data_IF_783590528487
#
_entry.id   IF_783590528487
#
_cell.length_a   1.000
_cell.length_b   1.000
_cell.length_c   1.000
_cell.angle_alpha   90.00
_cell.angle_beta   90.00
_cell.angle_gamma   90.00
#
_symmetry.space_group_name_H-M   'P 1'
#
loop_
_entity.id
_entity.type
_entity.pdbx_description
1 polymer ?
#
# COMPACT_ATOMS: atom_id res chain seq x y z
N UNK A 1 1.39 -21.86 -62.77
CA UNK A 1 2.12 -22.93 -64.02
C UNK A 1 3.66 -21.93 -63.75
N UNK A 2 4.80 -22.94 -63.07
CA UNK A 2 5.74 -23.32 -63.76
C UNK A 2 6.49 -22.67 -65.16
N UNK A 3 7.46 -22.35 -65.31
CA UNK A 3 8.52 -22.60 -64.47
C UNK A 3 10.40 -22.29 -65.60
N UNK A 4 11.00 -21.78 -64.10
CA UNK A 4 12.43 -22.64 -64.22
C UNK A 4 13.63 -21.64 -65.25
N UNK A 5 14.62 -21.47 -64.81
CA UNK A 5 16.00 -22.08 -65.70
C UNK A 5 16.30 -20.66 -65.91
N UNK A 6 18.16 -19.98 -66.27
CA UNK A 6 19.37 -20.15 -65.50
C UNK A 6 20.15 -19.50 -65.92
N UNK A 7 21.38 -19.26 -65.47
CA UNK A 7 22.96 -19.09 -65.45
C UNK A 7 22.91 -18.95 -66.61
N UNK A 8 24.39 -17.91 -67.07
CA UNK A 8 25.26 -18.23 -66.63
C UNK A 8 26.58 -16.63 -67.25
N UNK A 9 27.60 -16.93 -66.80
CA UNK A 9 28.62 -15.78 -66.77
C UNK A 9 29.10 -15.48 -68.09
N UNK A 10 29.89 -14.33 -67.95
CA UNK A 10 30.97 -13.64 -68.83
C UNK A 10 31.47 -12.99 -67.96
N UNK A 11 32.94 -12.89 -67.78
CA UNK A 11 34.39 -11.89 -67.20
C UNK A 11 33.94 -11.13 -68.87
N UNK A 12 35.03 -9.89 -68.65
CA UNK A 12 36.06 -9.60 -69.33
C UNK A 12 36.38 -7.99 -67.98
N UNK A 13 38.11 -8.51 -68.20
CA UNK A 13 38.51 -7.78 -67.60
C UNK A 13 39.28 -5.99 -67.93
N UNK A 14 39.26 -5.10 -67.30
CA UNK A 14 40.33 -4.33 -67.02
C UNK A 14 41.26 -3.65 -66.23
N UNK A 15 42.77 -4.01 -65.94
CA UNK A 15 43.90 -3.44 -64.73
C UNK A 15 43.44 -2.21 -65.21
N UNK A 16 43.09 -1.58 -63.84
CA UNK A 16 44.13 0.15 -63.63
C UNK A 16 44.66 0.40 -62.29
N UNK A 17 45.72 1.00 -62.79
CA UNK A 17 46.48 1.37 -62.15
C UNK A 17 46.41 1.63 -60.55
N UNK A 18 47.17 1.26 -59.48
CA UNK A 18 46.84 2.13 -57.92
C UNK A 18 47.42 3.66 -58.18
N UNK A 19 46.17 4.06 -57.57
CA UNK A 19 46.06 5.50 -56.97
C UNK A 19 46.49 5.48 -55.56
N UNK A 20 47.75 6.14 -55.15
CA UNK A 20 48.17 6.05 -53.57
C UNK A 20 47.05 6.83 -52.86
N UNK A 21 46.24 6.45 -52.16
CA UNK A 21 45.34 7.00 -51.24
C UNK A 21 46.29 7.45 -49.91
N UNK A 22 46.68 8.61 -49.54
CA UNK A 22 46.98 8.87 -48.19
C UNK A 22 45.98 8.75 -47.18
N UNK A 23 45.89 7.41 -46.18
CA UNK A 23 45.38 7.08 -45.07
C UNK A 23 45.77 8.18 -44.05
N UNK A 24 44.62 9.37 -43.79
CA UNK A 24 44.91 9.89 -42.92
C UNK A 24 44.53 9.28 -41.66
N UNK A 25 44.91 8.56 -40.95
CA UNK A 25 44.65 7.78 -39.40
C UNK A 25 43.93 8.66 -38.69
N UNK A 26 42.66 8.08 -38.90
CA UNK A 26 40.85 8.43 -37.90
C UNK A 26 41.41 8.07 -36.35
N UNK A 27 42.06 8.99 -35.45
CA UNK A 27 41.97 8.42 -33.99
C UNK A 27 41.21 8.09 -33.84
N UNK A 28 40.81 6.97 -33.96
CA UNK A 28 38.89 6.44 -32.82
C UNK A 28 39.21 7.06 -31.25
N UNK A 29 38.15 7.59 -30.72
CA UNK A 29 37.90 8.24 -29.40
C UNK A 29 37.75 6.41 -29.41
N UNK A 30 37.89 6.71 -27.85
CA UNK A 30 37.40 5.37 -26.83
C UNK A 30 36.00 5.65 -27.01
N UNK A 31 35.23 4.49 -27.10
CA UNK A 31 33.66 4.77 -26.39
C UNK A 31 33.68 4.85 -25.01
N UNK A 32 33.00 5.63 -24.60
CA UNK A 32 32.58 5.68 -22.98
C UNK A 32 32.63 4.38 -22.55
N UNK A 33 33.26 3.74 -21.37
CA UNK A 33 32.84 2.66 -20.95
C UNK A 33 31.45 2.94 -20.02
N UNK A 34 30.55 2.25 -20.34
CA UNK A 34 29.06 2.56 -19.83
C UNK A 34 29.18 2.27 -18.40
N UNK A 35 28.88 3.22 -18.02
CA UNK A 35 29.33 3.01 -16.63
C UNK A 35 28.55 2.15 -15.83
N UNK A 36 28.63 0.85 -15.07
CA UNK A 36 28.34 -0.39 -14.92
C UNK A 36 26.68 0.51 -13.80
N UNK A 37 25.62 0.72 -14.07
CA UNK A 37 24.62 1.14 -13.43
C UNK A 37 24.94 0.70 -11.84
N UNK A 38 24.88 1.56 -10.52
CA UNK A 38 25.02 0.59 -8.89
C UNK A 38 23.52 0.03 -9.11
N UNK A 39 23.84 -1.15 -8.28
CA UNK A 39 22.40 -2.09 -8.07
C UNK A 39 21.79 -0.62 -7.19
N UNK A 40 20.65 -0.98 -7.52
CA UNK A 40 19.70 -0.35 -6.89
C UNK A 40 19.93 -0.34 -5.23
N UNK A 41 20.12 0.51 -4.34
CA UNK A 41 20.64 0.82 -2.99
C UNK A 41 19.01 0.21 -1.91
N UNK A 42 19.72 -0.94 -0.94
CA UNK A 42 18.58 -1.82 -0.29
C UNK A 42 17.18 -1.18 0.03
N UNK A 43 16.32 -1.08 0.31
CA UNK A 43 14.89 -0.75 1.15
C UNK A 43 15.73 -1.15 2.58
N UNK A 44 16.00 0.23 3.24
CA UNK A 44 16.18 -0.35 5.17
C UNK A 44 15.20 -1.12 5.59
N UNK A 45 15.33 -1.88 6.48
CA UNK A 45 14.48 -2.64 7.36
C UNK A 45 14.47 -2.12 8.40
N UNK A 46 13.41 -1.40 9.35
CA UNK A 46 13.04 -0.73 10.37
C UNK A 46 12.82 -2.02 11.72
N UNK A 47 12.79 -1.94 12.92
CA UNK A 47 12.29 -2.73 13.79
C UNK A 47 11.75 -1.65 14.60
N UNK A 48 10.90 -2.56 15.73
CA UNK A 48 9.79 -2.10 16.78
C UNK A 48 10.35 -2.34 18.19
N UNK A 49 9.66 -1.32 18.85
CA UNK A 49 9.41 -1.53 20.32
C UNK A 49 7.79 -1.47 20.69
N UNK A 50 7.49 -2.58 21.33
CA UNK A 50 5.99 -2.16 21.95
C UNK A 50 6.22 -0.91 23.19
N UNK A 51 5.58 -0.51 23.06
CA UNK A 51 5.26 0.54 24.76
C UNK A 51 4.09 0.42 25.52
N UNK A 52 2.77 -0.06 24.77
CA UNK A 52 1.86 -0.65 25.34
C UNK A 52 0.98 -1.67 24.43
N UNK A 53 0.23 -2.42 25.11
CA UNK A 53 -0.84 -3.52 24.02
C UNK A 53 -2.14 -3.32 24.99
N UNK A 54 -2.93 -3.48 24.16
CA UNK A 54 -4.57 -2.90 24.50
C UNK A 54 -5.68 -4.42 24.38
N UNK A 55 -6.31 -4.57 24.94
CA UNK A 55 -7.17 -5.33 24.57
C UNK A 55 -7.85 -5.64 23.23
N UNK A 56 -8.22 -6.40 22.52
CA UNK A 56 -8.69 -5.89 20.69
C UNK A 56 -9.30 -6.96 20.60
N UNK A 57 -10.63 -7.58 19.96
CA UNK A 57 -11.86 -8.73 20.27
C UNK A 57 -11.53 -9.42 18.93
N UNK A 58 -11.46 -10.85 19.54
CA UNK A 58 -10.69 -11.60 18.85
C UNK A 58 -11.46 -12.64 17.79
N UNK A 59 -12.95 -11.54 17.88
CA UNK A 59 -13.65 -11.68 16.34
C UNK A 59 -13.91 -11.11 15.55
N UNK A 60 -12.90 -9.94 15.50
CA UNK A 60 -12.87 -8.69 14.52
C UNK A 60 -11.38 -8.90 13.59
N UNK A 61 -12.44 -9.68 12.45
CA UNK A 61 -11.56 -9.73 11.57
C UNK A 61 -10.98 -7.78 10.87
N UNK A 62 -10.13 -7.68 11.53
CA UNK A 62 -9.64 -6.45 11.18
C UNK A 62 -9.38 -5.92 9.51
N UNK A 63 -10.01 -5.09 8.98
CA UNK A 63 -10.05 -4.47 7.21
C UNK A 63 -9.82 -3.35 7.63
N UNK A 64 -10.21 -2.39 8.43
CA UNK A 64 -9.62 -1.42 8.16
C UNK A 64 -9.88 -0.37 9.89
N UNK A 65 -9.27 0.14 9.88
CA UNK A 65 -8.51 1.09 11.41
C UNK A 65 -7.83 2.67 11.86
N UNK A 66 -8.54 3.41 12.55
CA UNK A 66 -8.09 4.50 12.36
C UNK A 66 -8.35 5.22 13.57
N UNK A 67 -7.62 6.12 14.41
CA UNK A 67 -7.74 6.83 15.27
C UNK A 67 -8.43 8.13 15.75
N UNK A 68 -9.33 8.24 16.14
CA UNK A 68 -10.08 9.24 15.78
C UNK A 68 -10.33 10.56 16.85
N UNK A 69 -9.60 10.61 18.00
CA UNK A 69 -8.85 11.29 19.11
C UNK A 69 -9.71 10.41 20.52
N UNK A 70 -9.88 11.48 21.11
CA UNK A 70 -10.47 11.07 22.96
C UNK A 70 -10.31 9.36 23.39
N UNK A 71 -9.24 9.19 22.96
CA UNK A 71 -9.09 7.47 23.06
C UNK A 71 -10.28 6.50 22.22
N UNK A 72 -10.59 6.88 21.64
CA UNK A 72 -11.30 6.25 20.03
C UNK A 72 -10.80 5.41 18.98
N UNK A 73 -10.97 4.58 18.87
CA UNK A 73 -10.81 3.45 17.11
C UNK A 73 -12.17 3.60 16.32
N UNK A 74 -12.01 3.64 15.78
CA UNK A 74 -12.80 3.28 14.46
C UNK A 74 -12.20 2.03 13.65
N UNK A 75 -12.70 0.98 13.46
CA UNK A 75 -12.51 -0.21 13.07
C UNK A 75 -13.49 -0.87 12.34
N UNK A 76 -13.13 -1.27 10.91
CA UNK A 76 -13.91 -2.20 10.11
C UNK A 76 -13.72 -3.69 10.24
N UNK A 77 -14.72 -4.21 9.89
CA UNK A 77 -14.77 -6.14 10.47
C UNK A 77 -14.94 -6.73 8.52
N UNK A 78 -14.40 -7.39 8.03
CA UNK A 78 -14.74 -8.76 6.93
C UNK A 78 -15.53 -9.74 8.32
N UNK A 79 -15.77 -10.49 6.85
CA UNK A 79 -16.64 -11.55 7.52
C UNK A 79 -18.27 -11.39 7.79
N UNK A 80 -18.95 -12.21 7.69
CA UNK A 80 -20.39 -12.52 7.58
C UNK A 80 -21.40 -12.61 8.78
N UNK A 81 -22.23 -11.55 9.33
CA UNK A 81 -21.88 -10.09 8.64
C UNK A 81 -20.55 -9.42 9.27
N UNK A 82 -20.36 -8.42 8.34
CA UNK A 82 -18.84 -7.48 8.76
C UNK A 82 -19.82 -6.27 9.31
N UNK A 83 -19.07 -5.35 10.10
CA UNK A 83 -19.63 -3.95 10.88
C UNK A 83 -18.57 -3.55 10.57
N UNK A 84 -18.85 -1.92 11.10
CA UNK A 84 -17.99 -0.96 11.58
C UNK A 84 -18.39 -0.39 13.15
N UNK A 85 -17.86 -0.86 13.72
CA UNK A 85 -17.58 -0.14 14.92
C UNK A 85 -16.69 1.33 15.88
N UNK A 86 -16.96 1.77 16.78
CA UNK A 86 -16.29 3.21 17.38
C UNK A 86 -16.20 2.09 18.99
N UNK A 87 -14.46 1.72 19.03
CA UNK A 87 -13.81 1.35 20.29
C UNK A 87 -13.37 1.98 21.32
N UNK A 88 -13.18 1.91 22.59
CA UNK A 88 -12.72 2.54 23.15
C UNK A 88 -11.39 2.01 23.23
N UNK A 89 -10.16 2.73 22.92
CA UNK A 89 -8.86 2.23 23.14
C UNK A 89 -8.54 1.67 24.00
N UNK A 90 -8.40 2.27 25.33
CA UNK A 90 -7.87 1.79 26.55
C UNK A 90 -8.43 0.17 27.82
N UNK A 91 -9.92 -0.34 26.64
CA UNK A 91 -10.48 -0.81 26.93
C UNK A 91 -10.73 -1.87 25.96
N UNK A 92 -11.07 -1.83 24.85
CA UNK A 92 -11.32 -2.75 23.65
C UNK A 92 -12.50 -2.78 24.17
N UNK A 93 -13.77 -1.54 24.90
CA UNK A 93 -14.88 -1.70 24.49
C UNK A 93 -15.69 -1.22 23.10
N UNK A 94 -16.73 -1.75 22.74
CA UNK A 94 -17.29 -1.46 21.31
C UNK A 94 -18.64 -0.45 22.02
N UNK A 95 -18.24 0.85 21.20
CA UNK A 95 -18.98 1.88 21.92
C UNK A 95 -20.39 2.20 21.11
N UNK A 96 -19.83 1.88 19.69
CA UNK A 96 -20.64 2.05 18.87
C UNK A 96 -20.69 0.64 17.81
N UNK A 97 -22.01 0.40 17.00
CA UNK A 97 -21.36 -0.57 16.22
C UNK A 97 -22.63 -0.62 14.66
N UNK A 98 -22.20 -1.34 13.57
CA UNK A 98 -23.17 -1.08 12.97
C UNK A 98 -23.27 -1.97 11.74
N UNK A 99 -23.35 -2.75 11.96
CA UNK A 99 -23.41 -4.35 11.18
C UNK A 99 -23.82 -3.93 9.47
N UNK A 100 -23.30 -4.51 8.68
CA UNK A 100 -23.52 -4.49 7.23
C UNK A 100 -24.70 -5.74 6.46
N UNK A 101 -25.26 -5.48 5.68
CA UNK A 101 -26.03 -6.72 5.21
C UNK A 101 -25.02 -7.82 4.53
N UNK A 102 -25.41 -8.93 5.01
CA UNK A 102 -24.62 -10.04 4.70
C UNK A 102 -23.89 -10.02 3.15
N UNK A 103 -24.45 -9.76 2.35
CA UNK A 103 -23.94 -9.76 0.90
C UNK A 103 -22.79 -9.21 0.83
N UNK A 104 -22.67 -7.96 1.63
CA UNK A 104 -21.37 -7.38 1.34
C UNK A 104 -20.28 -7.54 2.68
N UNK A 105 -18.72 -7.89 2.26
CA UNK A 105 -17.83 -8.12 2.91
C UNK A 105 -17.03 -6.75 3.04
N UNK A 106 -17.06 -6.10 4.25
CA UNK A 106 -16.36 -4.90 5.06
C UNK A 106 -15.09 -4.63 4.53
N UNK A 107 -14.39 -3.77 4.40
CA UNK A 107 -12.99 -3.32 3.51
C UNK A 107 -12.67 -2.29 4.82
N UNK A 108 -11.34 -1.43 4.31
CA UNK A 108 -11.13 -0.03 4.79
C UNK A 108 -12.32 0.76 4.79
N UNK A 109 -11.98 1.55 5.88
CA UNK A 109 -12.35 2.93 6.59
C UNK A 109 -11.42 4.38 6.51
N UNK A 110 -12.47 5.53 6.28
CA UNK A 110 -11.50 6.63 6.56
C UNK A 110 -12.11 7.60 6.76
N UNK A 111 -12.00 8.34 8.00
CA UNK A 111 -13.30 9.92 8.21
C UNK A 111 -13.17 11.00 7.28
N UNK A 112 -14.36 11.14 6.61
CA UNK A 112 -13.60 13.02 6.15
C UNK A 112 -14.56 13.89 6.93
N UNK A 113 -14.33 14.75 7.68
CA UNK A 113 -15.49 15.66 8.22
C UNK A 113 -16.62 15.01 8.92
N UNK A 114 -17.83 15.52 8.48
CA UNK A 114 -18.69 14.71 9.50
C UNK A 114 -19.39 13.30 8.79
N UNK A 115 -18.70 12.72 7.91
CA UNK A 115 -18.66 11.46 6.82
C UNK A 115 -17.63 10.43 7.38
N UNK A 116 -18.07 8.94 7.61
CA UNK A 116 -17.05 8.09 7.56
C UNK A 116 -17.64 7.43 6.07
N UNK A 117 -16.12 6.81 5.32
CA UNK A 117 -16.45 5.96 4.11
C UNK A 117 -16.22 4.65 4.38
N UNK A 118 -16.80 3.96 3.66
CA UNK A 118 -16.28 2.47 3.97
C UNK A 118 -16.41 1.60 2.50
N UNK A 119 -15.25 0.89 2.35
CA UNK A 119 -15.36 0.26 1.50
C UNK A 119 -16.10 -1.42 1.17
N UNK A 120 -16.28 -2.12 0.37
CA UNK A 120 -16.32 -3.46 0.40
C UNK A 120 -15.47 -3.90 -0.59
N UNK A 121 -15.22 -5.47 -0.26
CA UNK A 121 -14.06 -6.21 -1.12
C UNK A 121 -13.90 -6.71 -2.92
N UNK A 122 -15.60 -7.20 -2.99
CA UNK A 122 -16.01 -7.52 -4.64
C UNK A 122 -17.03 -6.57 -5.15
N UNK A 123 -18.13 -5.67 -4.52
CA UNK A 123 -19.27 -5.46 -4.85
C UNK A 123 -18.80 -4.71 -5.52
N UNK A 124 -17.88 -3.19 -5.35
CA UNK A 124 -17.78 -2.46 -6.48
C UNK A 124 -18.41 -0.93 -5.81
N UNK A 125 -19.15 -1.11 -4.81
CA UNK A 125 -19.93 -0.28 -3.68
C UNK A 125 -19.04 0.26 -2.21
N UNK A 126 -19.30 1.22 -1.98
CA UNK A 126 -18.81 1.52 -0.66
C UNK A 126 -20.07 2.29 -0.23
N UNK A 127 -19.66 2.80 1.64
CA UNK A 127 -20.93 3.54 2.34
C UNK A 127 -19.90 4.56 2.50
N UNK A 128 -21.24 5.27 3.23
CA UNK A 128 -21.11 6.96 3.44
C UNK A 128 -22.07 6.74 4.80
N UNK A 129 -21.69 7.45 5.83
CA UNK A 129 -21.90 6.84 7.19
C UNK A 129 -22.01 8.21 7.49
N UNK A 130 -22.61 8.63 8.89
CA UNK A 130 -22.43 9.66 9.60
C UNK A 130 -21.77 8.98 10.60
N UNK A 131 -20.25 10.28 11.12
CA UNK A 131 -19.08 9.23 11.65
C UNK A 131 -19.40 9.67 13.25
N UNK A 132 -20.49 10.26 13.59
CA UNK A 132 -20.92 10.46 14.53
C UNK A 132 -21.60 9.26 15.42
N UNK A 133 -22.19 8.70 14.36
CA UNK A 133 -23.45 7.57 14.71
C UNK A 133 -23.58 6.42 14.63
N UNK A 134 -22.66 6.69 13.16
CA UNK A 134 -22.61 5.36 12.47
C UNK A 134 -24.29 5.26 11.33
N UNK A 135 -25.15 6.16 11.14
CA UNK A 135 -26.05 5.98 10.24
C UNK A 135 -25.76 6.33 8.92
N UNK A 136 -26.26 5.57 8.64
CA UNK A 136 -26.49 5.39 6.99
C UNK A 136 -26.56 6.97 6.08
N UNK A 137 -26.22 7.58 5.23
CA UNK A 137 -26.04 8.50 4.77
C UNK A 137 -26.07 8.33 2.74
N UNK A 138 -25.33 7.30 2.66
CA UNK A 138 -25.47 7.02 1.66
C UNK A 138 -24.54 5.97 0.31
N UNK A 139 -24.28 5.84 -0.81
CA UNK A 139 -23.69 5.08 -1.39
C UNK A 139 -22.73 5.52 -2.47
N UNK A 140 -21.47 4.53 -2.81
CA UNK A 140 -20.79 5.28 -3.54
C UNK A 140 -20.27 4.19 -4.57
N UNK A 141 -20.04 4.18 -5.68
CA UNK A 141 -19.04 3.23 -6.51
C UNK A 141 -17.79 3.35 -7.01
N UNK A 142 -17.19 2.30 -7.19
CA UNK A 142 -16.29 2.17 -7.64
C UNK A 142 -15.66 0.74 -8.76
N UNK A 143 -14.11 1.40 -9.17
CA UNK A 143 -14.32 0.39 -10.19
C UNK A 143 -12.67 -0.60 -9.08
N UNK A 144 -12.80 -2.07 -9.39
CA UNK A 144 -11.86 -2.85 -9.08
C UNK A 144 -12.56 -3.40 -7.96
N UNK A 145 -11.52 -4.21 -6.79
CA UNK A 145 -11.70 -4.04 -5.71
C UNK A 145 -11.07 -3.09 -4.25
N UNK A 146 -12.14 -2.98 -3.40
CA UNK A 146 -11.38 -2.21 -2.30
C UNK A 146 -11.04 -2.50 -1.20
N UNK A 147 -10.03 -2.24 -0.85
CA UNK A 147 -9.03 -3.18 0.37
C UNK A 147 -8.55 -2.35 1.72
N UNK A 148 -8.44 -1.04 1.19
CA UNK A 148 -8.00 -0.10 2.58
C UNK A 148 -8.52 1.64 2.02
N UNK A 149 -8.66 2.41 2.79
CA UNK A 149 -8.59 3.78 2.95
C UNK A 149 -8.01 4.32 3.93
N UNK A 150 -7.17 5.39 3.67
CA UNK A 150 -6.81 6.37 4.61
C UNK A 150 -7.07 8.12 3.98
N UNK A 151 -6.06 8.87 4.40
CA UNK A 151 -6.31 10.02 3.77
C UNK A 151 -5.06 11.35 4.05
N UNK A 152 -4.97 11.63 3.48
CA UNK A 152 -4.03 13.15 3.86
C UNK A 152 -4.33 14.60 4.34
N UNK A 153 -4.22 15.05 3.62
CA UNK A 153 -5.09 17.10 4.07
C UNK A 153 -5.79 17.10 3.13
N UNK A 154 -6.06 16.46 1.69
CA UNK A 154 -6.19 16.74 0.21
C UNK A 154 -7.13 15.83 -0.42
N UNK A 155 -6.90 14.66 -0.02
CA UNK A 155 -7.40 13.46 -0.69
C UNK A 155 -7.98 12.41 0.04
N UNK A 156 -8.60 11.40 -0.28
CA UNK A 156 -8.99 10.09 0.40
C UNK A 156 -7.74 9.19 -0.79
N UNK A 157 -6.81 8.27 0.39
CA UNK A 157 -6.01 7.30 -0.81
C UNK A 157 -6.71 5.93 -0.29
N UNK A 158 -6.55 5.05 -1.45
CA UNK A 158 -7.10 4.11 -1.51
C UNK A 158 -6.56 2.64 -1.80
N UNK A 159 -6.17 1.55 -1.32
CA UNK A 159 -5.78 0.39 -2.12
C UNK A 159 -6.19 -0.85 -2.09
N UNK A 160 -6.30 -1.57 -3.33
CA UNK A 160 -6.95 -2.84 -3.76
C UNK A 160 -6.37 -4.30 -3.44
N UNK A 161 -4.64 -4.25 -2.97
CA UNK A 161 -3.81 -4.86 -2.99
C UNK A 161 -3.39 -5.55 -4.39
N UNK A 162 -3.20 -4.68 -5.38
CA UNK A 162 -2.37 -4.17 -6.09
C UNK A 162 -1.30 -3.13 -6.41
N UNK A 163 -0.50 -2.99 -6.67
CA UNK A 163 0.99 -2.07 -6.35
C UNK A 163 0.67 -0.56 -7.06
N UNK A 164 -0.60 -0.28 -7.17
CA UNK A 164 -1.56 1.42 -7.74
C UNK A 164 -2.60 1.95 -5.81
N UNK A 165 -1.74 2.37 -5.73
CA UNK A 165 -2.59 3.23 -4.49
C UNK A 165 -3.54 4.71 -5.14
N UNK A 166 -4.88 4.43 -5.35
CA UNK A 166 -5.78 5.16 -6.13
C UNK A 166 -6.15 6.63 -4.96
N UNK A 167 -6.50 7.98 -5.48
CA UNK A 167 -6.18 8.80 -5.15
C UNK A 167 -7.99 8.94 -5.35
N UNK A 168 -8.70 9.83 -4.18
CA UNK A 168 -10.19 9.87 -4.80
C UNK A 168 -10.11 11.70 -4.33
N UNK A 169 -11.16 11.65 -4.73
CA UNK A 169 -11.86 13.79 -4.21
C UNK A 169 -12.22 12.90 -3.02
N UNK A 170 -12.28 14.08 -2.00
CA UNK A 170 -13.01 13.65 -0.51
C UNK A 170 -14.77 13.86 -1.13
N UNK A 171 -15.18 14.65 -2.00
CA UNK A 171 -16.15 15.26 -1.83
C UNK A 171 -16.81 14.21 -2.83
N UNK A 172 -16.52 14.10 -3.81
CA UNK A 172 -16.98 13.08 -5.19
C UNK A 172 -17.06 11.58 -5.16
N UNK A 173 -15.84 11.42 -4.27
CA UNK A 173 -15.30 10.06 -3.96
C UNK A 173 -14.73 9.28 -5.36
N UNK A 174 -14.59 10.14 -6.49
CA UNK A 174 -14.06 9.57 -7.72
C UNK A 174 -12.47 9.80 -7.88
N UNK A 175 -12.33 8.64 -8.70
CA UNK A 175 -10.65 9.12 -9.03
C UNK A 175 -9.91 10.67 -9.07
N UNK A 176 -9.06 10.77 -8.98
CA UNK A 176 -8.14 12.14 -9.51
C UNK A 176 -6.63 11.89 -9.77
N UNK A 177 -6.16 10.68 -9.02
CA UNK A 177 -5.27 10.08 -9.69
C UNK A 177 -4.61 8.60 -8.83
N UNK A 178 -3.64 8.07 -9.67
CA UNK A 178 -3.07 7.15 -9.16
C UNK A 178 -1.15 7.21 -8.57
N UNK A 179 -0.93 6.04 -7.99
CA UNK A 179 0.37 6.66 -7.47
C UNK A 179 1.35 4.58 -7.21
N UNK A 180 2.10 4.15 -8.22
CA UNK A 180 2.54 3.09 -8.51
C UNK A 180 3.64 3.04 -7.22
N UNK A 181 3.30 1.83 -6.73
CA UNK A 181 4.46 1.65 -5.21
C UNK A 181 5.16 0.87 -5.47
N UNK A 182 6.55 1.39 -5.68
CA UNK A 182 7.88 0.28 -5.98
C UNK A 182 8.59 0.49 -4.87
N UNK A 183 9.43 -1.06 -4.20
CA UNK A 183 10.52 -0.99 -3.39
C UNK A 183 11.92 -1.31 -4.41
N UNK A 184 12.70 -0.21 -4.70
CA UNK A 184 14.66 -0.71 -5.09
C UNK A 184 14.02 -0.64 -6.40
N UNK A 185 12.84 -0.11 -7.49
CA UNK A 185 12.11 0.11 -8.84
C UNK A 185 11.31 -1.39 -8.83
N UNK A 186 11.14 -2.28 -8.44
CA UNK A 186 9.93 -3.84 -8.09
C UNK A 186 8.74 -2.93 -7.40
N UNK A 187 7.72 -3.22 -8.38
CA UNK A 187 6.56 -2.81 -8.32
C UNK A 187 5.98 -3.84 -6.42
N UNK A 188 5.40 -3.22 -5.90
CA UNK A 188 5.11 -3.75 -4.55
C UNK A 188 3.41 -4.20 -4.71
N UNK A 189 3.11 -4.97 -4.45
CA UNK A 189 1.53 -5.75 -4.70
C UNK A 189 1.54 -6.10 -3.05
N UNK A 190 -0.35 -6.22 -2.76
CA UNK A 190 -0.45 -6.75 -1.79
C UNK A 190 -0.91 -5.97 -0.79
N UNK A 191 -0.62 -4.62 -1.37
CA UNK A 191 -1.19 -3.70 -0.44
C UNK A 191 -2.73 -3.34 0.23
N UNK A 192 -2.13 -3.76 1.52
CA UNK A 192 -3.77 -3.76 2.61
C UNK A 192 -4.04 -2.98 2.86
N UNK A 193 -4.34 -2.51 4.18
CA UNK A 193 -4.59 -1.58 5.49
C UNK A 193 -3.52 -0.40 4.91
N UNK A 194 -4.00 0.76 5.41
CA UNK A 194 -3.45 1.90 5.25
C UNK A 194 -3.50 2.96 6.11
N UNK A 195 -2.55 3.84 6.54
CA UNK A 195 -2.36 4.65 7.29
C UNK A 195 -2.03 6.13 7.13
N UNK A 196 -1.98 7.36 7.25
CA UNK A 196 -1.21 8.69 6.67
C UNK A 196 -0.55 8.87 8.16
N UNK A 197 0.51 8.16 8.52
CA UNK A 197 1.52 8.89 9.54
C UNK A 197 1.57 10.36 8.82
N UNK A 198 1.22 11.20 9.94
CA UNK A 198 2.12 12.85 9.56
C UNK A 198 3.57 13.09 9.90
N UNK A 199 4.55 13.66 9.12
CA UNK A 199 5.70 14.01 9.54
C UNK A 199 5.93 15.40 9.12
N UNK A 200 6.08 16.36 9.87
CA UNK A 200 6.38 17.69 9.47
C UNK A 200 8.10 17.56 8.10
N UNK A 201 8.75 16.97 8.63
CA UNK A 201 10.09 16.51 7.44
C UNK A 201 9.76 15.59 6.45
N UNK A 202 9.01 14.56 6.42
CA UNK A 202 8.44 14.08 5.27
C UNK A 202 8.02 14.47 3.78
N UNK A 203 8.89 14.41 2.36
CA UNK A 203 8.25 15.19 1.49
C UNK A 203 7.31 14.64 1.12
N UNK A 204 5.90 15.81 1.13
CA UNK A 204 4.42 15.73 0.94
C UNK A 204 3.88 15.89 2.15
N UNK A 205 4.79 15.88 3.53
CA UNK A 205 4.51 16.44 5.02
C UNK A 205 3.42 15.12 5.63
N UNK A 206 4.11 13.96 5.12
CA UNK A 206 3.81 12.41 6.00
C UNK A 206 3.98 11.28 5.10
N UNK A 207 4.09 10.25 5.33
CA UNK A 207 4.73 9.02 4.71
C UNK A 207 3.30 8.18 5.14
N UNK A 208 2.50 7.32 3.60
CA UNK A 208 1.13 6.17 3.56
C UNK A 208 2.04 4.80 4.36
N UNK A 209 1.66 4.44 5.21
CA UNK A 209 2.11 3.28 6.07
C UNK A 209 0.80 2.45 5.30
N UNK A 210 1.43 0.99 4.62
CA UNK A 210 0.81 -0.19 4.01
C UNK A 210 1.66 -1.50 4.35
N UNK A 211 0.16 -2.03 5.13
CA UNK A 211 0.57 -3.32 5.38
C UNK A 211 0.35 -3.90 4.44
N UNK A 212 1.56 -5.23 4.29
CA UNK A 212 1.73 -6.12 3.02
C UNK A 212 0.63 -7.50 3.27
N UNK A 213 -0.22 -8.06 2.83
CA UNK A 213 -1.09 -8.88 3.26
C UNK A 213 0.07 -10.12 3.46
N UNK A 214 -0.47 -11.15 4.02
CA UNK A 214 0.33 -12.58 4.36
C UNK A 214 1.90 -12.32 4.58
N UNK A 215 2.06 -10.79 5.48
CA UNK A 215 3.39 -10.79 5.80
C UNK A 215 2.93 -10.03 6.87
N UNK A 216 4.40 -10.15 7.89
CA UNK A 216 4.40 -9.36 9.15
C UNK A 216 5.00 -7.89 8.30
N UNK A 217 5.04 -7.05 7.74
CA UNK A 217 5.61 -6.11 7.01
C UNK A 217 4.78 -4.86 7.01
N UNK A 218 5.35 -3.73 7.40
CA UNK A 218 4.92 -2.48 6.76
C UNK A 218 5.44 -2.01 6.23
N UNK A 219 4.71 -1.44 4.19
CA UNK A 219 5.97 -0.43 4.13
C UNK A 219 5.57 1.12 4.47
N UNK A 220 6.83 1.66 4.09
CA UNK A 220 6.63 3.30 4.72
C UNK A 220 6.83 3.14 3.14
N UNK A 221 5.86 4.44 2.67
CA UNK A 221 5.57 4.79 1.27
C UNK A 221 6.07 6.07 1.09
N UNK A 222 6.74 6.95 0.10
CA UNK A 222 7.02 8.35 0.40
C UNK A 222 5.70 9.02 -1.06
N UNK A 223 4.86 9.60 -0.66
CA UNK A 223 3.49 10.38 -1.82
C UNK A 223 3.48 10.27 -2.96
N UNK A 224 4.86 11.11 -2.51
CA UNK A 224 5.17 12.22 -4.03
C UNK A 224 5.68 10.97 -4.90
N UNK A 225 6.28 10.41 -4.97
CA UNK A 225 6.78 9.61 -5.81
C UNK A 225 6.42 7.69 -5.83
N UNK A 226 5.61 7.50 -4.63
CA UNK A 226 5.27 5.64 -4.40
C UNK A 226 6.71 4.70 -4.10
N UNK A 227 8.20 5.16 -3.80
CA UNK A 227 8.70 4.47 -3.54
C UNK A 227 8.53 4.25 -2.32
N UNK A 228 8.79 3.15 -1.56
CA UNK A 228 8.80 2.77 -0.14
C UNK A 228 10.75 3.07 0.11
N UNK A 229 10.74 3.75 1.47
CA UNK A 229 11.62 4.40 2.12
C UNK A 229 12.42 3.72 3.05
N UNK A 230 11.39 2.53 3.48
CA UNK A 230 11.65 1.73 4.74
C UNK A 230 10.51 0.54 4.81
N UNK A 231 11.24 -0.21 5.33
CA UNK A 231 10.44 -2.08 5.54
C UNK A 231 10.08 -1.29 7.46
N UNK A 232 9.06 -1.52 7.69
CA UNK A 232 8.99 -1.76 9.20
C UNK A 232 8.54 -3.18 9.55
N UNK A 233 9.50 -4.25 9.70
CA UNK A 233 9.89 -5.75 10.36
C UNK A 233 8.80 -5.97 11.65
N UNK A 234 7.60 -6.06 11.48
CA UNK A 234 6.81 -6.73 12.88
C UNK A 234 6.69 -8.07 13.48
N UNK A 235 7.61 -8.91 12.64
CA UNK A 235 8.12 -10.42 12.69
C UNK A 235 8.00 -10.59 14.38
N UNK A 236 7.30 -11.46 14.93
CA UNK A 236 7.58 -11.56 16.19
C UNK A 236 6.53 -11.13 17.23
N UNK A 237 5.68 -10.15 16.72
CA UNK A 237 5.05 -9.18 17.55
C UNK A 237 3.41 -9.98 18.05
N UNK A 238 2.68 -10.89 17.18
CA UNK A 238 2.06 -11.51 17.11
C UNK A 238 2.45 -13.02 17.10
N UNK A 239 3.21 -13.98 17.09
CA UNK A 239 3.76 -15.46 16.64
C UNK A 239 2.48 -16.48 15.88
N UNK A 240 2.58 -17.17 14.73
CA UNK A 240 2.36 -17.82 14.68
C UNK A 240 1.48 -18.78 15.26
N UNK A 241 2.74 -19.48 16.47
CA UNK A 241 2.04 -20.71 17.36
C UNK A 241 0.68 -20.15 18.48
N UNK A 242 0.67 -18.44 18.31
CA UNK A 242 -0.39 -18.22 19.06
C UNK A 242 -1.81 -18.05 18.01
N UNK A 243 -1.43 -18.26 17.13
CA UNK A 243 -3.24 -17.71 16.03
C UNK A 243 -3.78 -18.66 16.10
N UNK A 244 -5.33 -18.80 16.35
CA UNK A 244 -6.20 -19.75 15.74
C UNK A 244 -6.24 -20.60 14.19
N UNK A 245 -6.11 -19.43 13.22
CA UNK A 245 -6.30 -19.71 11.98
C UNK A 245 -4.73 -18.63 11.16
N UNK A 246 -3.57 -19.31 11.39
CA UNK A 246 -2.26 -19.09 10.31
C UNK A 246 -2.82 -18.01 9.31
N UNK A 247 -3.42 -18.77 8.92
CA UNK A 247 -4.10 -18.50 7.27
C UNK A 247 -4.33 -16.67 6.93
N UNK A 248 -5.40 -16.75 7.75
CA UNK A 248 -6.24 -15.54 8.08
C UNK A 248 -6.19 -14.93 8.92
N UNK A 249 -5.52 -15.20 10.64
CA UNK A 249 -5.11 -14.12 11.62
C UNK A 249 -4.12 -13.40 11.42
N UNK A 250 -4.01 -12.80 10.11
CA UNK A 250 -2.46 -11.60 9.77
C UNK A 250 -2.54 -11.00 10.60
N UNK A 251 -1.67 -9.74 10.40
CA UNK A 251 -1.07 -8.56 10.70
C UNK A 251 -2.05 -7.76 9.85
N UNK A 252 -2.53 -7.12 10.01
CA UNK A 252 -3.84 -5.95 8.99
C UNK A 252 -4.46 -4.95 10.35
N UNK A 253 -4.22 -3.41 10.20
CA UNK A 253 -4.72 -2.52 10.86
C UNK A 253 -3.35 -1.69 11.71
N UNK A 254 -3.50 -0.50 11.10
CA UNK A 254 -2.27 0.78 11.57
C UNK A 254 -3.53 1.59 11.87
N UNK A 255 -3.18 2.77 12.96
CA UNK A 255 -3.44 3.81 13.34
C UNK A 255 -2.94 4.68 14.15
N UNK A 256 -2.82 6.13 13.78
CA UNK A 256 -2.12 6.91 13.93
C UNK A 256 -2.83 7.76 15.02
N UNK A 257 -2.37 8.13 15.74
CA UNK A 257 -2.91 9.38 16.74
C UNK A 257 -1.75 10.58 16.32
N UNK A 258 -1.86 11.74 15.72
CA UNK A 258 -1.03 12.78 15.32
C UNK A 258 -0.71 13.46 16.54
N UNK A 259 -1.91 13.57 17.05
CA UNK A 259 -1.94 14.50 18.31
C UNK A 259 -0.44 14.36 19.48
N UNK A 260 -0.77 12.91 20.24
CA UNK A 260 0.03 11.79 21.14
C UNK A 260 1.46 11.86 20.37
N UNK A 261 1.33 11.54 18.79
CA UNK A 261 2.74 10.92 18.08
C UNK A 261 2.54 9.36 18.69
N UNK A 262 1.60 8.59 18.55
CA UNK A 262 1.38 7.37 18.69
C UNK A 262 0.53 6.12 17.50
N UNK A 263 1.65 5.24 17.50
CA UNK A 263 1.01 4.38 16.06
C UNK A 263 0.64 3.29 16.99
N UNK A 264 -0.43 2.75 16.43
CA UNK A 264 -0.81 1.59 16.86
C UNK A 264 -1.42 0.72 15.77
N UNK A 265 -1.39 -0.68 15.86
CA UNK A 265 -1.15 -2.05 15.06
C UNK A 265 -1.71 -3.33 16.24
N UNK A 266 -2.22 -3.88 14.80
CA UNK A 266 -3.04 -5.02 15.19
C UNK A 266 -3.14 -5.68 14.04
N UNK A 267 -4.10 -7.31 14.02
CA UNK A 267 -4.18 -8.18 13.27
C UNK A 267 -5.89 -8.60 13.28
N UNK A 268 -5.93 -9.44 12.11
CA UNK A 268 -7.31 -10.03 12.00
C UNK A 268 -7.26 -11.06 13.44
N UNK A 269 -8.24 -10.95 14.25
CA UNK A 269 -8.83 -11.88 14.88
C UNK A 269 -7.82 -11.90 15.68
N UNK A 270 -6.77 -10.55 16.48
CA UNK A 270 -5.63 -10.84 17.16
C UNK A 270 -6.51 -10.53 18.51
N UNK A 271 -6.25 -10.98 19.82
CA UNK A 271 -6.44 -10.86 21.16
C UNK A 271 -6.29 -9.30 21.77
N UNK A 272 -5.03 -8.61 20.64
CA UNK A 272 -4.20 -7.39 21.39
C UNK A 272 -4.09 -6.60 20.04
N UNK A 273 -4.23 -5.04 20.65
CA UNK A 273 -3.43 -3.73 19.54
C UNK A 273 -2.43 -3.38 20.46
N UNK A 274 -1.37 -3.10 20.01
CA UNK A 274 -0.19 -2.43 20.13
C UNK A 274 0.04 -1.32 19.70
N UNK A 275 0.64 -0.63 20.86
CA UNK A 275 1.29 0.79 20.72
C UNK A 275 2.33 0.47 20.52
N UNK A 276 3.19 0.86 19.52
CA UNK A 276 4.75 0.67 19.28
C UNK A 276 5.33 1.93 18.75
N UNK A 277 6.75 1.75 18.75
CA UNK A 277 7.64 2.75 18.39
C UNK A 277 8.61 1.90 17.15
N UNK A 278 9.45 2.73 16.38
CA UNK A 278 10.10 2.16 15.59
C UNK A 278 11.38 2.80 15.31
N UNK A 279 12.25 1.50 15.68
CA UNK A 279 13.50 1.97 15.56
C UNK A 279 14.64 1.49 14.45
N UNK A 280 15.60 2.42 14.40
CA UNK A 280 16.69 2.38 13.14
C UNK A 280 17.36 0.69 13.09
N UNK A 281 17.14 -0.11 14.01
CA UNK A 281 17.78 -1.48 14.02
C UNK A 281 16.76 -2.67 14.17
N UNK A 282 16.90 -3.89 13.14
CA UNK A 282 16.07 -4.95 13.72
C UNK A 282 16.42 -5.77 15.07
N UNK A 283 15.57 -5.98 16.11
CA UNK A 283 15.78 -6.97 17.15
C UNK A 283 16.58 -7.75 16.87
#
# INVERSE_FOLDING_TARGET
MRRILSALLLLLGACAAPLASTGVASAQTPAPAAAAAAAPAEVPVLGYEVVRAFPHATDAFTEGLFYRGDDELVESTGRFPSDIRIVRLSTGEVLKTRELDTAYFGEGIVQVGDRLISLTWRNRIGFIWNAADLTPMGLFSYTGEGWALTRDDHRIIMSDGTPVLRFLDPETLRPIGRLEVTAAGVPVDQLNELEWVADAEAPGGGYIYANIWQTDRIARIDPTNGHVVAWIDLTGLFPESERKDVTDDVLNGIAWDAAGKRLFVTGKNWPQLFEIRIKQDRP
#
